data_IF_153171209293
#
_entry.id   IF_153171209293
#
_cell.length_a   1.000
_cell.length_b   1.000
_cell.length_c   1.000
_cell.angle_alpha   90.00
_cell.angle_beta   90.00
_cell.angle_gamma   90.00
#
_symmetry.space_group_name_H-M   'P 1'
#
loop_
_entity.id
_entity.type
_entity.pdbx_description
1 polymer ?
#
# COMPACT_ATOMS: atom_id res chain seq x y z
N UNK A 1 20.46 -13.75 -15.49
CA UNK A 1 20.42 -11.87 -15.71
C UNK A 1 20.21 -11.70 -16.97
N UNK A 2 19.17 -10.83 -16.80
CA UNK A 2 18.28 -10.25 -18.19
C UNK A 2 19.47 -9.33 -19.00
N UNK A 3 19.94 -9.71 -20.18
CA UNK A 3 20.55 -8.99 -21.38
C UNK A 3 19.73 -7.80 -21.94
N UNK A 4 19.25 -6.61 -21.27
CA UNK A 4 18.37 -6.00 -21.96
C UNK A 4 17.82 -4.66 -21.10
N UNK A 5 17.94 -3.55 -21.42
CA UNK A 5 17.15 -2.35 -21.12
C UNK A 5 16.17 -1.96 -21.09
N UNK A 6 15.37 -2.43 -20.19
CA UNK A 6 13.66 -2.19 -19.59
C UNK A 6 13.08 -1.15 -19.64
N UNK A 7 12.06 -0.68 -20.32
CA UNK A 7 11.26 0.95 -19.83
C UNK A 7 10.45 0.03 -19.25
N UNK A 8 9.84 0.88 -17.84
CA UNK A 8 8.36 1.02 -17.50
C UNK A 8 7.09 1.25 -18.17
N UNK A 9 6.18 1.13 -18.06
CA UNK A 9 4.55 1.70 -18.50
C UNK A 9 4.67 3.53 -18.16
N UNK A 10 4.72 4.05 -18.75
CA UNK A 10 4.25 5.57 -19.20
C UNK A 10 3.15 5.84 -18.11
N UNK A 11 3.43 6.60 -17.09
CA UNK A 11 2.38 6.81 -16.19
C UNK A 11 1.44 7.41 -16.60
N UNK A 12 -0.22 7.74 -16.61
CA UNK A 12 -0.89 8.75 -16.18
C UNK A 12 -1.74 9.02 -15.14
N UNK A 13 -2.23 9.82 -15.14
CA UNK A 13 -3.35 9.92 -13.81
C UNK A 13 -4.69 9.15 -13.84
N UNK A 14 -5.01 7.98 -13.04
CA UNK A 14 -6.18 7.21 -12.82
C UNK A 14 -6.93 8.36 -12.88
N UNK A 15 -8.38 8.01 -13.98
CA UNK A 15 -9.70 8.60 -14.10
C UNK A 15 -10.60 8.98 -12.53
N UNK A 16 -11.00 9.69 -12.43
CA UNK A 16 -11.72 9.91 -11.13
C UNK A 16 -13.35 9.43 -11.65
N UNK A 17 -13.98 8.01 -10.82
CA UNK A 17 -15.26 7.87 -11.47
C UNK A 17 -16.33 8.73 -10.91
N UNK A 18 -17.41 8.95 -11.51
CA UNK A 18 -18.11 9.76 -10.75
C UNK A 18 -19.39 9.35 -10.21
N UNK A 19 -19.72 7.95 -9.97
CA UNK A 19 -20.12 7.46 -9.40
C UNK A 19 -21.73 8.05 -9.29
N UNK A 20 -22.07 8.18 -10.74
CA UNK A 20 -23.87 9.12 -11.07
C UNK A 20 -24.84 7.95 -11.07
N UNK A 21 -26.49 8.03 -10.33
CA UNK A 21 -27.12 7.08 -10.47
C UNK A 21 -27.06 6.39 -11.72
N UNK A 22 -27.31 5.08 -11.83
CA UNK A 22 -27.37 3.93 -12.72
C UNK A 22 -25.64 3.75 -13.18
N UNK A 23 -24.80 3.88 -12.74
CA UNK A 23 -23.17 3.78 -13.11
C UNK A 23 -22.96 2.59 -12.12
N UNK A 24 -22.02 1.29 -13.21
CA UNK A 24 -21.49 0.44 -12.69
C UNK A 24 -20.49 0.51 -11.35
N UNK A 25 -19.96 1.76 -11.60
CA UNK A 25 -18.98 2.14 -10.19
C UNK A 25 -19.87 1.63 -9.18
N UNK A 26 -21.13 2.47 -8.90
CA UNK A 26 -22.40 3.08 -7.96
C UNK A 26 -22.73 1.55 -7.36
N UNK A 27 -23.19 0.66 -8.06
CA UNK A 27 -23.83 -0.46 -8.44
C UNK A 27 -22.90 -1.20 -7.35
N UNK A 28 -21.60 -1.35 -8.26
CA UNK A 28 -20.58 -2.56 -7.48
C UNK A 28 -19.79 -1.81 -6.03
N UNK A 29 -19.92 -0.38 -6.18
CA UNK A 29 -19.50 0.25 -4.37
C UNK A 29 -20.43 0.00 -3.59
N UNK A 30 -21.81 0.55 -3.60
CA UNK A 30 -23.28 0.13 -3.08
C UNK A 30 -23.18 -1.36 -2.52
N UNK A 31 -23.11 -2.47 -3.58
CA UNK A 31 -22.96 -4.06 -3.16
C UNK A 31 -22.28 -4.04 -1.88
N UNK A 32 -21.05 -3.40 -2.34
CA UNK A 32 -19.72 -3.67 -1.32
C UNK A 32 -19.61 -3.20 0.16
N UNK A 33 -20.48 -1.79 -0.16
CA UNK A 33 -20.35 -1.36 0.86
C UNK A 33 -21.94 -2.01 1.91
N UNK A 34 -22.47 -2.26 1.57
CA UNK A 34 -23.53 -3.31 1.83
C UNK A 34 -23.18 -4.81 2.86
N UNK A 35 -22.26 -4.87 2.15
CA UNK A 35 -21.42 -6.59 2.40
C UNK A 35 -21.03 -6.27 2.93
N UNK A 36 -20.29 -4.92 3.53
CA UNK A 36 -19.25 -5.04 4.30
C UNK A 36 -19.83 -4.11 5.74
N UNK A 37 -20.64 -3.68 5.77
CA UNK A 37 -21.62 -3.34 7.18
C UNK A 37 -21.83 -4.36 7.85
N UNK A 38 -22.14 -5.25 7.28
CA UNK A 38 -22.73 -6.40 8.10
C UNK A 38 -21.50 -7.65 8.22
N UNK A 39 -20.47 -7.42 7.86
CA UNK A 39 -19.01 -8.49 8.25
C UNK A 39 -18.18 -7.85 8.91
N UNK A 40 -18.25 -7.84 10.67
CA UNK A 40 -16.94 -7.79 11.15
C UNK A 40 -15.40 -8.70 11.18
N UNK A 41 -14.54 -7.91 10.90
CA UNK A 41 -13.62 -8.39 10.82
C UNK A 41 -12.80 -8.60 11.85
N UNK A 42 -10.97 -9.39 12.24
CA UNK A 42 -10.23 -9.62 13.04
C UNK A 42 -9.05 -9.13 12.19
N UNK A 43 -8.79 -8.21 12.72
CA UNK A 43 -7.31 -7.50 12.04
C UNK A 43 -6.00 -7.85 12.84
N UNK A 44 -5.35 -9.13 12.52
CA UNK A 44 -4.01 -9.44 13.36
C UNK A 44 -2.71 -8.35 13.04
N UNK A 45 -2.19 -8.56 13.56
CA UNK A 45 -0.47 -8.74 12.96
C UNK A 45 -0.20 -9.13 11.92
N UNK A 46 0.60 -8.53 10.57
CA UNK A 46 1.23 -9.39 10.15
C UNK A 46 2.98 -8.98 10.25
N UNK A 47 3.64 -10.54 10.33
CA UNK A 47 4.90 -9.85 10.92
C UNK A 47 5.29 -11.46 10.19
N UNK A 48 6.26 -10.99 9.12
CA UNK A 48 7.05 -12.19 8.48
C UNK A 48 6.33 -12.60 7.14
N UNK A 49 4.95 -12.55 6.92
CA UNK A 49 3.96 -13.17 6.01
C UNK A 49 3.38 -13.72 7.23
N UNK A 50 2.97 -14.02 8.15
CA UNK A 50 2.44 -14.74 9.12
C UNK A 50 1.14 -13.86 9.90
N UNK A 51 0.35 -14.06 10.52
CA UNK A 51 -1.03 -13.62 11.44
C UNK A 51 -0.70 -13.47 12.34
N UNK A 52 -0.27 -12.50 13.03
CA UNK A 52 -0.06 -12.42 15.07
C UNK A 52 -2.01 -11.94 15.47
N UNK A 53 -2.05 -12.73 16.44
CA UNK A 53 -3.41 -12.34 17.45
C UNK A 53 -3.02 -12.17 18.76
N UNK A 54 -2.71 -11.26 19.36
CA UNK A 54 -1.81 -10.54 20.50
C UNK A 54 -3.09 -11.34 22.02
N UNK A 55 -4.42 -10.90 21.64
CA UNK A 55 -5.25 -10.96 22.34
C UNK A 55 -5.84 -9.77 22.85
N UNK A 56 -4.92 -8.82 22.75
CA UNK A 56 -5.01 -7.43 22.97
C UNK A 56 -5.58 -6.86 21.94
N UNK A 57 -6.54 -6.27 21.95
CA UNK A 57 -7.70 -5.78 21.14
C UNK A 57 -8.24 -4.82 21.20
N UNK A 58 -8.61 -3.62 19.98
CA UNK A 58 -9.18 -2.85 19.63
C UNK A 58 -10.57 -2.36 18.66
N UNK A 59 -11.57 -2.01 19.15
CA UNK A 59 -12.74 -2.41 18.15
C UNK A 59 -13.03 -0.79 17.37
N UNK A 60 -13.04 -1.16 16.34
CA UNK A 60 -13.29 -0.69 15.05
C UNK A 60 -14.72 -0.01 14.81
N UNK A 61 -14.87 1.34 14.61
CA UNK A 61 -15.97 1.63 14.65
C UNK A 61 -16.11 2.42 13.35
N UNK A 62 -17.38 2.24 12.53
CA UNK A 62 -17.36 3.97 11.88
C UNK A 62 -17.93 5.03 11.83
N UNK A 63 -17.12 6.08 11.92
CA UNK A 63 -17.28 7.27 12.36
C UNK A 63 -18.48 8.18 12.42
N UNK A 64 -19.26 7.92 11.16
CA UNK A 64 -20.31 8.61 11.13
C UNK A 64 -21.76 7.70 11.69
N UNK A 65 -21.61 6.36 12.01
CA UNK A 65 -22.22 5.44 12.78
C UNK A 65 -21.64 4.98 14.07
N UNK A 66 -21.45 5.47 14.91
CA UNK A 66 -20.63 4.72 16.39
C UNK A 66 -21.23 3.11 16.84
N UNK A 67 -22.50 3.27 16.66
CA UNK A 67 -22.87 1.48 16.55
C UNK A 67 -22.59 0.79 15.65
N UNK A 68 -22.19 0.56 14.33
CA UNK A 68 -21.86 0.51 13.55
C UNK A 68 -20.18 -0.45 13.55
N UNK A 69 -20.08 -1.96 14.20
CA UNK A 69 -18.85 -2.55 14.52
C UNK A 69 -18.22 -3.00 12.81
N UNK A 70 -17.06 -2.66 13.30
CA UNK A 70 -16.49 -2.65 11.40
C UNK A 70 -15.51 -3.86 12.03
N UNK A 71 -15.11 -4.59 13.44
CA UNK A 71 -14.56 -5.17 13.75
C UNK A 71 -13.48 -5.11 15.02
N UNK A 72 -12.32 -5.78 14.69
CA UNK A 72 -11.56 -5.59 15.90
C UNK A 72 -9.85 -5.50 15.30
N UNK A 73 -8.82 -4.77 15.59
CA UNK A 73 -7.64 -5.28 15.57
C UNK A 73 -6.82 -5.41 16.68
N UNK A 74 -5.79 -6.11 16.70
CA UNK A 74 -4.43 -6.48 17.36
C UNK A 74 -3.62 -5.36 17.39
N UNK A 75 -3.30 -4.98 19.40
CA UNK A 75 -2.60 -4.30 19.75
C UNK A 75 -0.79 -5.00 18.84
N UNK A 76 0.36 -4.32 19.10
CA UNK A 76 1.52 -4.74 18.93
C UNK A 76 1.96 -4.20 20.06
N UNK A 77 2.69 -5.35 20.77
CA UNK A 77 3.70 -4.94 22.61
C UNK A 77 4.58 -4.73 21.90
N UNK A 78 5.91 -4.57 23.12
CA UNK A 78 7.53 -4.72 22.72
C UNK A 78 7.77 -5.74 21.78
N UNK A 79 7.30 -6.97 22.35
CA UNK A 79 7.46 -8.71 22.15
C UNK A 79 7.30 -8.27 20.40
N UNK A 80 6.10 -7.84 20.05
CA UNK A 80 6.00 -7.55 18.48
C UNK A 80 6.74 -7.03 17.51
N UNK A 81 6.92 -5.77 18.21
CA UNK A 81 7.40 -5.07 17.21
C UNK A 81 9.21 -5.45 17.18
N UNK A 82 9.84 -5.85 18.03
CA UNK A 82 10.92 -6.80 17.89
C UNK A 82 10.89 -7.77 16.85
N UNK A 83 10.00 -8.49 17.36
CA UNK A 83 9.53 -9.44 16.15
C UNK A 83 9.74 -9.14 14.66
N UNK A 84 8.87 -7.76 14.62
CA UNK A 84 7.86 -7.38 13.45
C UNK A 84 9.95 -7.03 12.71
N UNK A 85 11.05 -6.20 13.53
CA UNK A 85 12.03 -5.50 13.45
C UNK A 85 12.56 -6.80 12.64
N UNK A 86 12.85 -7.60 13.18
CA UNK A 86 13.65 -8.76 13.43
C UNK A 86 13.41 -9.94 11.95
N UNK A 87 12.22 -9.57 11.91
CA UNK A 87 11.34 -10.16 10.51
C UNK A 87 11.80 -9.49 9.31
N UNK A 88 11.80 -8.18 8.96
CA UNK A 88 12.10 -7.37 8.04
C UNK A 88 13.45 -7.34 8.12
N UNK A 89 14.54 -6.82 8.86
CA UNK A 89 15.83 -7.50 8.69
C UNK A 89 15.90 -8.55 7.90
N UNK A 90 15.78 -9.26 8.19
CA UNK A 90 16.13 -10.91 7.87
C UNK A 90 15.66 -11.29 6.27
N UNK A 91 14.60 -10.54 5.70
CA UNK A 91 13.72 -10.29 4.76
C UNK A 91 14.85 -9.00 3.36
N UNK A 92 15.53 -8.28 4.49
CA UNK A 92 16.00 -7.08 3.53
C UNK A 92 17.62 -7.42 2.46
N UNK A 93 18.06 -8.74 2.96
CA UNK A 93 19.42 -9.27 2.25
C UNK A 93 18.92 -9.71 0.53
N UNK A 94 17.39 -10.27 0.57
CA UNK A 94 16.85 -11.13 -0.47
C UNK A 94 15.65 -10.39 -1.05
N UNK A 95 15.00 -9.34 -0.54
CA UNK A 95 14.51 -8.25 -1.14
C UNK A 95 15.14 -6.91 -1.66
N UNK A 96 16.11 -6.49 -1.68
CA UNK A 96 17.28 -5.71 -1.88
C UNK A 96 18.02 -6.00 -3.42
N UNK A 97 18.32 -7.25 -3.03
CA UNK A 97 18.85 -8.30 -4.72
C UNK A 97 17.75 -8.82 -5.41
N UNK A 98 16.50 -8.56 -5.29
CA UNK A 98 15.99 -8.59 -6.25
C UNK A 98 15.94 -7.67 -7.63
N UNK A 99 15.76 -7.44 -8.66
CA UNK A 99 16.55 -6.68 -9.58
C UNK A 99 14.96 -5.50 -9.68
N UNK A 100 15.46 -4.09 -9.60
CA UNK A 100 14.27 -2.83 -9.44
C UNK A 100 13.48 -3.12 -9.99
N UNK A 101 13.53 -3.89 -11.49
CA UNK A 101 12.05 -4.20 -12.59
C UNK A 101 11.24 -4.97 -11.62
N UNK A 102 11.35 -6.16 -11.51
CA UNK A 102 10.92 -7.07 -10.33
C UNK A 102 10.06 -6.59 -9.16
N UNK A 103 10.81 -5.60 -8.62
CA UNK A 103 9.83 -5.22 -7.43
C UNK A 103 9.26 -3.84 -8.16
N UNK A 104 9.62 -3.03 -9.01
CA UNK A 104 8.71 -2.24 -9.79
C UNK A 104 7.34 -3.03 -9.91
N UNK A 105 7.10 -4.12 -10.79
CA UNK A 105 5.97 -4.99 -11.03
C UNK A 105 5.20 -5.18 -10.12
N UNK A 106 5.73 -5.22 -8.77
CA UNK A 106 5.03 -5.95 -7.86
C UNK A 106 4.07 -4.58 -7.71
N UNK A 107 4.38 -3.32 -7.33
CA UNK A 107 3.96 -2.36 -7.59
C UNK A 107 2.33 -1.91 -8.25
N UNK A 108 3.07 -1.82 -9.82
CA UNK A 108 2.20 -2.20 -11.14
C UNK A 108 1.19 -2.73 -11.04
N UNK A 109 0.88 -3.82 -10.78
CA UNK A 109 -0.04 -5.03 -10.60
C UNK A 109 -0.78 -4.55 -9.35
N UNK A 110 -0.25 -4.04 -8.08
CA UNK A 110 -1.03 -3.83 -7.15
C UNK A 110 -1.85 -2.74 -7.74
N UNK A 111 -1.57 -1.76 -8.61
CA UNK A 111 -2.06 -0.55 -9.12
C UNK A 111 -3.28 -1.04 -9.66
N UNK A 112 -2.79 -2.04 -10.71
CA UNK A 112 -4.13 -2.49 -12.10
C UNK A 112 -4.60 -3.00 -11.24
N UNK A 113 -5.02 -4.14 -9.98
CA UNK A 113 -5.94 -4.74 -9.52
C UNK A 113 -6.66 -3.92 -8.62
N UNK A 114 -6.13 -2.70 -7.58
CA UNK A 114 -6.96 -1.43 -7.53
C UNK A 114 -7.54 -0.82 -8.75
N UNK A 115 -6.96 -0.49 -9.93
CA UNK A 115 -7.94 0.34 -10.61
C UNK A 115 -9.09 -0.56 -11.25
N UNK A 116 -9.28 -1.53 -10.80
CA UNK A 116 -10.09 -3.01 -11.48
C UNK A 116 -10.97 -3.65 -10.26
N UNK A 117 -10.60 -4.85 -9.88
CA UNK A 117 -11.03 -5.60 -8.95
C UNK A 117 -11.31 -4.74 -7.57
N UNK A 118 -10.06 -4.34 -7.03
CA UNK A 118 -10.29 -4.06 -6.03
C UNK A 118 -10.44 -2.61 -5.49
N UNK A 119 -10.78 -1.49 -6.72
CA UNK A 119 -11.32 -0.24 -6.53
C UNK A 119 -12.83 -0.01 -5.76
N UNK A 120 -13.90 -1.03 -5.45
CA UNK A 120 -14.86 -0.43 -4.82
C UNK A 120 -14.62 -1.30 -3.27
N UNK A 121 -13.73 -2.16 -3.44
CA UNK A 121 -13.41 -2.85 -1.82
C UNK A 121 -12.72 -1.88 -1.01
N UNK A 122 -11.63 -1.36 -1.56
CA UNK A 122 -10.96 -0.01 -1.24
C UNK A 122 -12.14 0.78 -0.94
N UNK A 123 -12.20 1.76 -1.59
CA UNK A 123 -13.35 2.83 -1.48
C UNK A 123 -14.24 2.56 -0.37
N UNK A 124 -14.97 1.81 -0.44
CA UNK A 124 -16.10 0.84 1.00
C UNK A 124 -15.13 1.04 1.98
N UNK A 125 -13.76 0.47 2.24
CA UNK A 125 -13.32 0.24 3.63
C UNK A 125 -13.15 1.57 3.64
N UNK A 126 -12.86 2.62 3.00
CA UNK A 126 -12.01 4.17 3.69
C UNK A 126 -13.63 4.68 3.58
N UNK A 127 -14.45 4.88 2.81
CA UNK A 127 -15.70 5.39 2.88
C UNK A 127 -16.16 4.87 4.54
N UNK A 128 -16.59 3.65 5.17
CA UNK A 128 -16.88 3.28 6.51
C UNK A 128 -16.26 3.34 7.46
N UNK A 129 -14.28 3.01 7.39
CA UNK A 129 -13.66 3.41 8.52
C UNK A 129 -13.50 4.49 8.82
N UNK A 130 -12.65 5.51 7.78
CA UNK A 130 -12.50 6.97 7.91
C UNK A 130 -13.81 8.04 7.36
N UNK A 131 -15.14 7.46 7.26
CA UNK A 131 -16.33 8.30 7.19
C UNK A 131 -16.46 9.58 5.78
N UNK A 132 -15.44 9.01 4.88
CA UNK A 132 -15.03 9.80 3.13
C UNK A 132 -16.62 9.42 2.26
N UNK A 133 -16.96 10.49 2.38
CA UNK A 133 -18.26 10.89 0.77
C UNK A 133 -17.54 9.62 -0.16
N UNK A 134 -18.10 9.25 -1.30
CA UNK A 134 -17.88 8.31 -2.11
C UNK A 134 -16.86 9.15 -3.31
N UNK A 135 -17.19 10.87 -3.41
CA UNK A 135 -15.89 11.11 -4.26
C UNK A 135 -14.91 11.14 -3.04
N UNK A 136 -14.63 11.53 -1.83
CA UNK A 136 -13.30 11.69 -1.04
C UNK A 136 -12.62 10.42 -1.02
N UNK A 137 -13.54 9.21 -0.73
CA UNK A 137 -13.09 8.43 -1.14
C UNK A 137 -12.18 7.62 -2.53
N UNK A 138 -12.44 8.06 -3.67
CA UNK A 138 -12.56 7.61 -4.85
C UNK A 138 -11.37 8.55 -4.97
N UNK A 139 -11.07 9.77 -4.73
CA UNK A 139 -9.88 10.00 -5.34
C UNK A 139 -8.70 10.03 -4.15
N UNK A 140 -8.45 9.44 -2.95
CA UNK A 140 -7.79 9.50 -2.24
C UNK A 140 -7.45 7.52 -2.52
N UNK A 141 -8.34 6.53 -1.57
CA UNK A 141 -7.81 5.38 -1.90
C UNK A 141 -8.10 4.31 -2.98
N UNK A 142 -8.52 5.27 -4.19
CA UNK A 142 -8.10 4.49 -5.18
C UNK A 142 -7.31 5.57 -6.48
N UNK A 143 -7.72 6.43 -6.20
CA UNK A 143 -6.76 7.45 -7.92
C UNK A 143 -5.46 7.61 -7.32
N UNK A 144 -5.40 8.40 -5.73
CA UNK A 144 -4.10 8.74 -5.57
C UNK A 144 -3.50 7.53 -5.34
N UNK A 145 -3.80 6.53 -4.68
CA UNK A 145 -3.44 5.16 -4.25
C UNK A 145 -2.61 4.84 -5.89
N UNK A 146 -3.72 4.42 -6.96
CA UNK A 146 -2.62 4.10 -8.07
C UNK A 146 -1.95 4.43 -8.59
N UNK A 147 -2.08 6.28 -8.45
CA UNK A 147 -0.73 7.19 -9.46
C UNK A 147 0.51 7.06 -8.10
N UNK A 148 0.40 6.94 -6.63
CA UNK A 148 1.82 6.83 -6.14
C UNK A 148 2.36 5.54 -6.74
N UNK A 149 1.20 4.33 -7.24
CA UNK A 149 2.21 3.42 -7.19
C UNK A 149 2.91 3.50 -8.65
N UNK A 150 2.01 3.96 -9.99
CA UNK A 150 2.55 4.00 -11.12
C UNK A 150 3.99 5.16 -11.16
N UNK A 151 3.46 6.20 -10.43
CA UNK A 151 4.51 7.38 -10.83
C UNK A 151 5.37 6.94 -10.12
N UNK A 152 5.63 6.28 -8.90
CA UNK A 152 7.31 6.03 -8.05
C UNK A 152 7.54 5.17 -9.04
N UNK A 153 6.60 4.07 -9.37
CA UNK A 153 8.04 3.08 -10.52
C UNK A 153 8.36 4.06 -11.92
N UNK A 154 7.54 5.02 -12.54
CA UNK A 154 7.94 5.95 -13.75
C UNK A 154 9.27 6.84 -12.82
N UNK A 155 9.44 7.55 -11.56
CA UNK A 155 10.28 7.95 -11.17
C UNK A 155 11.55 6.76 -10.55
N UNK A 156 11.12 5.81 -10.21
CA UNK A 156 12.61 4.82 -9.92
C UNK A 156 13.30 4.67 -11.45
N UNK A 157 12.30 4.30 -12.27
CA UNK A 157 13.26 4.33 -13.73
C UNK A 157 14.06 5.27 -13.98
N UNK A 158 13.38 6.58 -14.06
CA UNK A 158 13.89 7.68 -14.10
C UNK A 158 15.21 7.95 -13.36
N UNK A 159 15.29 7.69 -12.24
CA UNK A 159 16.58 7.67 -11.23
C UNK A 159 17.46 6.59 -11.61
N UNK A 160 16.96 5.35 -11.85
CA UNK A 160 17.87 4.22 -12.56
C UNK A 160 18.41 4.48 -13.91
N UNK A 161 17.68 5.20 -14.76
CA UNK A 161 18.87 5.83 -15.53
C UNK A 161 19.95 7.02 -15.60
N UNK A 162 19.73 7.43 -14.17
CA UNK A 162 20.76 8.76 -14.41
C UNK A 162 22.12 8.38 -13.73
N UNK A 163 22.86 8.28 -14.69
CA UNK A 163 24.63 8.02 -14.85
C UNK A 163 25.27 9.15 -15.12
N UNK A 164 26.29 9.04 -15.04
CA UNK A 164 27.65 10.02 -14.80
C UNK A 164 28.25 9.96 -16.03
N UNK A 165 28.66 10.89 -16.28
CA UNK A 165 29.64 11.18 -17.56
C UNK A 165 30.95 9.92 -17.69
N UNK A 166 31.73 9.81 -18.24
CA UNK A 166 32.74 8.93 -18.25
C UNK A 166 33.69 9.48 -19.38
N UNK A 167 34.62 9.60 -18.86
CA UNK A 167 35.48 10.60 -19.54
C UNK A 167 36.69 9.44 -20.13
N UNK A 168 37.59 9.97 -21.32
CA UNK A 168 38.21 8.58 -21.82
C UNK A 168 39.35 7.81 -21.10
N UNK A 169 39.15 6.27 -21.39
CA UNK A 169 39.66 5.36 -20.64
C UNK A 169 39.00 5.89 -19.39
N UNK A 170 38.18 5.44 -19.06
CA UNK A 170 37.22 4.94 -17.62
C UNK A 170 35.68 5.16 -18.04
N UNK A 171 35.57 4.63 -17.26
CA UNK A 171 33.71 4.08 -17.24
C UNK A 171 33.19 3.97 -15.94
N UNK A 172 32.34 5.24 -15.65
CA UNK A 172 32.01 5.87 -14.32
C UNK A 172 30.47 5.48 -13.90
N UNK A 173 30.06 5.10 -13.08
CA UNK A 173 28.47 4.03 -12.51
C UNK A 173 27.98 4.63 -11.44
N UNK A 174 26.87 4.81 -11.41
CA UNK A 174 26.33 5.11 -10.20
C UNK A 174 25.36 3.66 -9.64
N UNK A 175 25.01 3.53 -8.44
CA UNK A 175 24.52 1.90 -8.16
C UNK A 175 23.68 3.08 -6.54
N UNK A 176 22.27 2.51 -6.62
CA UNK A 176 21.51 3.01 -5.99
C UNK A 176 21.22 2.10 -5.29
N UNK A 177 22.41 1.91 -3.80
CA UNK A 177 21.82 0.89 -2.31
C UNK A 177 20.32 1.46 -1.82
N UNK A 178 19.57 0.85 -1.25
CA UNK A 178 18.91 0.74 -0.52
C UNK A 178 19.27 1.36 1.06
N UNK A 179 18.67 1.74 1.72
CA UNK A 179 19.28 2.20 3.16
C UNK A 179 19.64 0.44 3.85
N UNK A 180 20.34 0.76 5.04
CA UNK A 180 20.96 -0.11 5.77
C UNK A 180 19.66 -0.22 7.04
N UNK A 181 19.40 -1.32 7.46
CA UNK A 181 18.27 -1.16 8.63
C UNK A 181 17.42 -1.82 8.10
N UNK A 182 16.34 -0.79 8.48
CA UNK A 182 14.56 -1.26 8.43
C UNK A 182 14.10 0.62 8.29
N UNK A 183 13.03 0.81 7.49
CA UNK A 183 12.08 2.18 7.71
C UNK A 183 10.64 1.64 9.09
N UNK A 184 10.31 2.95 9.26
CA UNK A 184 9.53 2.97 10.27
C UNK A 184 8.13 3.76 9.69
N UNK A 185 7.19 2.95 8.81
CA UNK A 185 6.40 3.91 8.04
C UNK A 185 5.18 4.25 9.10
N UNK A 186 4.97 5.55 9.82
CA UNK A 186 3.67 6.23 11.08
C UNK A 186 2.96 6.88 9.90
N UNK A 187 1.63 5.85 9.74
CA UNK A 187 1.06 6.55 8.71
C UNK A 187 -0.62 7.62 9.72
N UNK A 188 -1.00 8.64 9.01
CA UNK A 188 -2.18 8.94 9.50
C UNK A 188 -3.24 8.32 8.90
N UNK A 189 -4.65 9.41 9.81
CA UNK A 189 -5.91 8.64 9.14
C UNK A 189 -6.83 8.98 8.04
N UNK A 190 -6.18 10.45 7.61
CA UNK A 190 -7.29 11.09 7.12
C UNK A 190 -6.65 10.74 5.21
N UNK A 191 -6.21 10.20 4.70
CA UNK A 191 -5.57 9.81 3.50
C UNK A 191 -5.16 7.84 3.35
N UNK A 192 -6.24 7.20 2.94
CA UNK A 192 -5.91 5.43 3.05
C UNK A 192 -4.55 5.84 1.53
N UNK A 193 -4.35 6.52 0.94
CA UNK A 193 -3.10 7.27 -0.28
C UNK A 193 -1.40 7.16 0.46
N UNK A 194 -1.96 7.89 1.52
CA UNK A 194 -0.81 8.56 2.36
C UNK A 194 -0.41 7.45 3.07
N UNK A 195 -1.15 6.52 3.27
CA UNK A 195 -1.15 4.89 4.40
C UNK A 195 -0.43 3.91 3.78
N UNK A 196 -0.94 3.77 2.00
CA UNK A 196 -0.10 3.13 1.56
C UNK A 196 1.12 3.15 0.80
N UNK A 197 1.10 4.56 0.75
CA UNK A 197 2.53 4.98 -0.11
C UNK A 197 3.54 5.29 0.63
N UNK A 198 3.71 5.49 2.04
CA UNK A 198 4.70 5.84 3.06
C UNK A 198 5.49 4.48 3.45
N UNK A 199 4.84 3.14 3.80
CA UNK A 199 5.50 1.96 3.31
C UNK A 199 6.30 1.26 2.23
N UNK A 200 4.98 1.68 1.40
CA UNK A 200 5.57 0.95 -0.35
C UNK A 200 6.73 2.18 -0.93
N UNK A 201 6.62 3.00 -0.99
CA UNK A 201 7.95 3.55 -1.44
C UNK A 201 9.11 3.41 -0.87
N UNK A 202 9.47 3.32 0.06
CA UNK A 202 10.88 3.11 0.69
C UNK A 202 11.16 1.39 0.15
N UNK A 203 10.20 0.44 -0.23
CA UNK A 203 10.32 -1.08 -0.63
C UNK A 203 10.35 -1.02 -1.69
N UNK A 204 9.91 -0.43 -2.34
CA UNK A 204 9.91 -0.33 -3.92
C UNK A 204 11.57 0.18 -4.60
N UNK A 205 12.10 0.96 -3.43
CA UNK A 205 13.92 0.75 -4.08
C UNK A 205 14.74 0.11 -3.06
N UNK A 206 13.97 -0.93 -2.80
CA UNK A 206 14.21 -2.23 -2.11
C UNK A 206 15.54 -1.84 -0.97
N UNK A 207 14.28 -1.42 0.19
CA UNK A 207 13.99 -1.49 1.90
C UNK A 207 12.92 -2.26 2.05
N UNK A 208 13.23 -2.51 3.45
CA UNK A 208 11.65 -2.96 4.36
C UNK A 208 11.38 -1.98 5.20
N UNK A 209 9.94 -2.51 5.89
CA UNK A 209 9.09 -1.29 6.47
C UNK A 209 8.55 -1.96 7.60
N UNK A 210 8.63 -1.39 8.59
CA UNK A 210 7.16 -1.68 9.89
C UNK A 210 6.29 -0.68 9.77
N UNK A 211 5.69 -1.18 9.14
CA UNK A 211 4.35 -0.37 8.69
C UNK A 211 2.71 -0.35 10.10
N UNK A 212 3.05 1.24 10.42
CA UNK A 212 2.08 1.57 11.45
C UNK A 212 0.88 2.21 11.50
N UNK A 213 -0.56 1.58 10.59
CA UNK A 213 -1.22 3.05 10.76
C UNK A 213 -1.99 3.68 12.20
N UNK A 214 -2.68 4.54 11.68
CA UNK A 214 -3.48 4.97 12.53
C UNK A 214 -4.62 4.39 13.04
N UNK A 215 -5.09 4.43 14.29
CA UNK A 215 -6.01 3.35 15.04
C UNK A 215 -7.44 3.67 14.07
N UNK A 216 -7.45 4.98 13.83
CA UNK A 216 -8.84 5.24 13.06
C UNK A 216 -8.90 4.90 11.24
N UNK A 217 -7.76 4.34 10.76
CA UNK A 217 -7.63 3.96 9.60
C UNK A 217 -6.88 2.69 9.23
N UNK A 218 -7.24 1.48 10.45
CA UNK A 218 -6.61 0.61 10.02
C UNK A 218 -7.71 -0.24 9.26
N UNK A 219 -8.93 -0.13 9.76
CA UNK A 219 -9.39 -1.56 8.68
C UNK A 219 -8.83 -0.91 7.00
N UNK A 220 -9.14 0.29 6.39
CA UNK A 220 -8.07 0.36 5.41
C UNK A 220 -7.02 0.18 5.25
N UNK A 221 -6.15 0.49 6.04
CA UNK A 221 -4.89 -0.22 6.03
C UNK A 221 -5.02 -1.76 5.52
N UNK A 222 -5.93 -2.49 6.80
CA UNK A 222 -5.34 -4.20 6.32
C UNK A 222 -5.73 -4.37 4.49
N UNK A 223 -7.22 -3.56 4.02
CA UNK A 223 -7.46 -4.25 2.98
C UNK A 223 -6.39 -3.53 1.95
N UNK A 224 -5.35 -2.45 1.95
CA UNK A 224 -4.60 -2.20 1.34
C UNK A 224 -3.36 -3.62 1.68
N UNK A 225 -3.15 -3.87 2.84
CA UNK A 225 -1.97 -4.76 2.92
C UNK A 225 -2.45 -5.94 2.11
N UNK A 226 -3.80 -6.52 1.77
CA UNK A 226 -4.28 -7.52 1.44
C UNK A 226 -3.97 -7.42 0.18
N UNK A 227 -4.50 -5.97 -0.69
CA UNK A 227 -4.14 -5.75 -2.29
C UNK A 227 -2.93 -6.12 -2.19
N UNK A 228 -2.03 -5.44 -1.52
CA UNK A 228 -0.12 -6.05 -1.66
C UNK A 228 0.13 -6.88 -1.81
N UNK A 229 -0.57 -8.53 -0.97
CA UNK A 229 -0.39 -9.42 -1.25
C UNK A 229 -0.76 -10.37 -2.35
N UNK A 230 -1.91 -10.07 -3.03
CA UNK A 230 -2.58 -10.63 -3.75
C UNK A 230 -1.97 -10.88 -5.56
#
# INVERSE_FOLDING_TARGET
MSNALFKVPEPYNEPVLTYKPGSVERDTLQAKLAEMQVQEIEVPLVIGGQEIRTGDTVTMHSPHNHQLKLGVYHQAGEKEVALAIESALAARAAWAAMPWEHRASIFLKAADLLAGPWRPVLNAATMLGQSKTVHQAEIDAACETIDFWRFNVAYLAQLMADQPYSPPGLWNRVEYRPLEGFIFAVTPFNFTAIAANLPTAPAMVGNVALWKPSPSAVYAAYYVFKLLQE
#
